data_IF_579744712493
#
_entry.id   IF_579744712493
#
_cell.length_a   1.000
_cell.length_b   1.000
_cell.length_c   1.000
_cell.angle_alpha   90.00
_cell.angle_beta   90.00
_cell.angle_gamma   90.00
#
_symmetry.space_group_name_H-M   'P 1'
#
loop_
_entity.id
_entity.type
_entity.pdbx_description
1 polymer ?
#
# COMPACT_ATOMS: atom_id res chain seq x y z
N UNK A 1 19.03 -13.29 19.20
CA UNK A 1 17.28 -12.95 17.68
C UNK A 1 16.44 -14.27 18.06
N UNK A 2 14.88 -14.32 18.17
CA UNK A 2 14.06 -15.18 17.86
C UNK A 2 13.51 -14.81 16.29
N UNK A 3 13.42 -16.41 15.61
CA UNK A 3 13.10 -16.14 14.54
C UNK A 3 11.72 -17.33 14.64
N UNK A 4 10.18 -16.27 14.39
CA UNK A 4 9.51 -16.96 14.11
C UNK A 4 9.25 -17.10 12.58
N UNK A 5 8.61 -18.49 12.71
CA UNK A 5 7.69 -19.24 11.35
C UNK A 5 6.36 -19.45 11.93
N UNK A 6 5.32 -18.81 11.68
CA UNK A 6 3.96 -18.92 12.08
C UNK A 6 3.79 -18.83 13.80
N UNK A 7 3.37 -19.75 14.25
CA UNK A 7 3.40 -19.81 16.13
C UNK A 7 4.54 -20.36 16.50
N UNK A 8 5.22 -20.82 15.50
CA UNK A 8 6.52 -21.69 16.16
C UNK A 8 7.64 -20.03 16.47
N UNK A 9 8.29 -20.02 17.50
CA UNK A 9 9.56 -19.41 17.85
C UNK A 9 10.86 -20.18 18.12
N UNK A 10 11.61 -20.19 17.27
CA UNK A 10 13.15 -20.63 17.25
C UNK A 10 14.06 -19.90 17.12
N UNK A 11 15.14 -20.39 18.16
CA UNK A 11 16.76 -20.02 18.25
C UNK A 11 17.32 -19.74 17.09
N UNK A 12 17.12 -18.13 16.85
CA UNK A 12 17.85 -17.24 15.81
C UNK A 12 19.46 -17.37 15.56
N UNK A 13 20.10 -17.78 14.59
CA UNK A 13 21.37 -18.31 13.95
C UNK A 13 22.51 -17.44 14.90
N UNK A 14 21.87 -16.05 15.61
CA UNK A 14 23.21 -14.97 16.12
C UNK A 14 22.87 -15.65 17.62
N UNK A 15 24.03 -15.71 18.37
CA UNK A 15 24.19 -16.23 19.33
C UNK A 15 24.71 -14.53 20.30
N UNK A 16 22.96 -14.14 21.42
CA UNK A 16 23.60 -12.44 21.68
C UNK A 16 24.19 -12.94 23.12
N UNK A 17 24.98 -11.98 23.39
CA UNK A 17 25.76 -11.76 24.77
C UNK A 17 25.09 -10.73 25.70
N UNK A 18 23.44 -10.42 25.23
CA UNK A 18 22.89 -9.51 26.16
C UNK A 18 21.67 -9.82 26.13
N UNK A 19 20.66 -9.68 27.07
CA UNK A 19 19.65 -9.93 27.75
C UNK A 19 18.59 -9.38 26.39
N UNK A 20 17.06 -9.44 26.75
CA UNK A 20 16.61 -9.47 25.33
C UNK A 20 15.73 -8.26 26.08
N UNK A 21 15.80 -6.96 24.91
CA UNK A 21 15.43 -5.49 25.15
C UNK A 21 14.13 -5.62 25.60
N UNK A 22 13.20 -4.85 26.50
CA UNK A 22 12.38 -4.59 26.87
C UNK A 22 11.29 -4.28 25.87
N UNK A 23 10.24 -5.11 25.67
CA UNK A 23 8.97 -4.62 24.41
C UNK A 23 9.67 -5.19 23.06
N UNK A 24 10.43 -6.05 23.36
CA UNK A 24 10.91 -7.06 21.97
C UNK A 24 9.58 -8.33 21.55
N UNK A 25 8.98 -8.65 22.64
CA UNK A 25 7.65 -9.31 22.62
C UNK A 25 6.26 -8.22 22.04
N UNK A 26 6.30 -7.50 22.58
CA UNK A 26 5.19 -6.43 21.94
C UNK A 26 5.67 -5.81 20.38
N UNK A 27 6.63 -5.56 20.49
CA UNK A 27 7.16 -5.36 18.81
C UNK A 27 6.69 -6.31 17.69
N UNK A 28 7.18 -7.28 18.13
CA UNK A 28 7.20 -8.68 17.29
C UNK A 28 5.69 -9.09 16.93
N UNK A 29 4.79 -8.81 17.76
CA UNK A 29 3.20 -9.25 17.89
C UNK A 29 3.01 -8.01 16.94
N UNK A 30 3.09 -6.70 17.49
CA UNK A 30 2.54 -5.45 16.18
C UNK A 30 3.47 -5.78 14.74
N UNK A 31 4.12 -6.11 14.80
CA UNK A 31 5.01 -6.71 13.28
C UNK A 31 3.94 -7.58 12.58
N UNK A 32 3.86 -8.64 13.08
CA UNK A 32 3.14 -9.75 12.44
C UNK A 32 1.61 -9.08 12.18
N UNK A 33 0.90 -8.34 13.13
CA UNK A 33 -0.36 -7.96 13.11
C UNK A 33 -0.58 -7.51 11.91
N UNK A 34 0.49 -5.91 12.06
CA UNK A 34 0.50 -5.29 10.64
C UNK A 34 0.74 -6.38 9.24
N UNK A 35 1.62 -6.96 9.66
CA UNK A 35 2.32 -8.31 8.35
C UNK A 35 0.63 -8.71 7.51
N UNK A 36 0.16 -9.34 8.59
CA UNK A 36 -1.17 -10.71 8.46
C UNK A 36 -2.06 -9.32 7.60
N UNK A 37 -2.15 -8.43 8.35
CA UNK A 37 -3.82 -6.94 7.90
C UNK A 37 -3.49 -6.05 6.44
N UNK A 38 -1.86 -5.83 6.72
CA UNK A 38 -1.18 -5.79 5.24
C UNK A 38 -1.55 -6.54 3.87
N UNK A 39 -1.71 -7.91 4.14
CA UNK A 39 -2.21 -8.68 2.95
C UNK A 39 -4.08 -9.12 2.59
N UNK A 40 -4.04 -8.73 3.84
CA UNK A 40 -5.74 -8.77 4.09
C UNK A 40 -6.23 -7.71 3.21
N UNK A 41 -5.35 -6.48 3.31
CA UNK A 41 -6.20 -5.13 2.90
C UNK A 41 -4.95 -4.52 2.11
N UNK A 42 -4.90 -4.72 1.07
CA UNK A 42 -3.65 -4.19 0.21
C UNK A 42 -3.85 -2.63 -0.55
N UNK A 43 -4.83 -2.45 -0.20
CA UNK A 43 -5.57 -1.18 -1.07
C UNK A 43 -5.63 -0.10 0.39
N UNK A 44 -5.50 -0.52 1.78
CA UNK A 44 -6.26 0.45 2.52
C UNK A 44 -5.29 1.32 2.73
N UNK A 45 -5.11 2.65 3.23
CA UNK A 45 -4.42 3.31 3.58
C UNK A 45 -3.30 2.80 5.61
N UNK A 46 -2.44 3.91 6.06
CA UNK A 46 -1.35 3.29 6.94
C UNK A 46 -2.08 3.25 7.69
N UNK A 47 -2.48 4.61 8.20
CA UNK A 47 -3.50 5.37 9.16
C UNK A 47 -4.59 3.93 9.68
N UNK A 48 -5.48 3.59 8.83
CA UNK A 48 -6.44 2.44 8.69
C UNK A 48 -5.87 1.41 9.57
N UNK A 49 -4.41 0.85 9.17
CA UNK A 49 -3.61 -0.31 9.43
C UNK A 49 -3.09 -0.60 10.65
N UNK A 50 -2.26 0.22 10.90
CA UNK A 50 -1.21 0.38 11.59
C UNK A 50 -1.32 1.07 13.37
N UNK A 51 -2.52 2.22 12.93
CA UNK A 51 -2.65 3.55 13.66
C UNK A 51 -3.28 2.72 15.16
N UNK A 52 -4.31 1.64 14.82
CA UNK A 52 -5.01 1.16 15.59
C UNK A 52 -4.47 0.13 16.40
N UNK A 53 -3.30 -0.66 15.77
CA UNK A 53 -2.75 -1.70 16.55
C UNK A 53 -2.19 -1.21 17.44
N UNK A 54 -1.20 -0.34 16.83
CA UNK A 54 -0.11 0.88 17.87
C UNK A 54 -0.59 1.40 18.78
N UNK A 55 -2.08 1.73 19.03
CA UNK A 55 -2.87 2.02 20.71
C UNK A 55 -3.00 1.38 20.93
N UNK A 56 -3.16 -0.25 20.84
CA UNK A 56 -3.86 -1.49 21.28
C UNK A 56 -2.05 -1.88 22.33
N UNK A 57 -1.40 -1.63 21.89
CA UNK A 57 -0.16 -2.51 22.30
C UNK A 57 0.35 -0.90 23.56
N UNK A 58 0.43 -2.07 24.61
CA UNK A 58 0.20 -1.28 25.97
C UNK A 58 2.29 -0.82 25.86
N UNK A 59 2.69 0.64 25.86
CA UNK A 59 3.29 0.85 25.86
C UNK A 59 4.49 0.47 27.27
N UNK A 60 5.64 0.05 26.96
CA UNK A 60 6.46 -1.03 28.20
C UNK A 60 7.84 0.65 27.99
N UNK A 61 7.95 0.86 29.31
CA UNK A 61 9.11 1.90 29.92
C UNK A 61 10.26 1.54 28.88
N UNK A 62 10.58 2.44 28.13
CA UNK A 62 11.97 2.50 27.95
C UNK A 62 12.23 1.67 26.22
N UNK A 63 10.69 1.36 25.78
CA UNK A 63 10.58 1.32 24.25
C UNK A 63 10.96 1.76 23.43
N UNK A 64 11.89 1.04 22.38
CA UNK A 64 12.49 1.94 21.41
C UNK A 64 11.06 2.41 20.19
N UNK A 65 11.18 3.40 20.09
CA UNK A 65 10.39 3.27 18.74
C UNK A 65 10.02 2.74 17.79
N UNK A 66 9.20 2.12 17.33
CA UNK A 66 8.69 0.94 16.16
C UNK A 66 9.24 1.44 14.99
N UNK A 67 9.80 1.18 14.21
CA UNK A 67 10.28 1.03 12.52
C UNK A 67 9.20 1.86 12.12
N UNK A 68 8.57 3.18 11.66
CA UNK A 68 7.57 3.45 10.96
C UNK A 68 6.49 2.16 10.19
N UNK A 69 5.21 1.88 11.05
CA UNK A 69 4.50 0.53 10.29
C UNK A 69 4.28 1.03 8.97
N UNK A 70 4.04 1.86 8.69
CA UNK A 70 4.08 2.06 7.04
C UNK A 70 4.90 1.24 6.48
N UNK A 71 6.09 1.20 6.42
CA UNK A 71 7.40 0.85 5.86
C UNK A 71 7.16 -0.54 5.81
N UNK A 72 6.84 -1.51 6.75
CA UNK A 72 6.69 -2.73 7.06
C UNK A 72 5.57 -3.19 6.22
N UNK A 73 4.09 -2.60 6.48
CA UNK A 73 3.26 -2.36 5.56
C UNK A 73 3.84 -2.46 4.32
N UNK A 74 3.94 -1.41 3.35
CA UNK A 74 4.54 -1.50 2.64
C UNK A 74 5.42 -2.50 1.34
N UNK A 75 6.40 -2.74 2.46
CA UNK A 75 7.15 -3.90 2.01
C UNK A 75 6.69 -5.24 2.09
N UNK A 76 5.61 -5.45 2.88
CA UNK A 76 5.14 -7.03 2.33
C UNK A 76 4.22 -6.64 1.43
N UNK A 77 2.95 -5.75 0.77
CA UNK A 77 2.09 -5.41 -0.40
C UNK A 77 3.52 -5.32 -1.22
N UNK A 78 4.66 -5.22 -1.49
CA UNK A 78 5.53 -4.93 -2.56
C UNK A 78 5.94 -6.36 -2.85
N UNK A 79 5.59 -7.26 -1.99
CA UNK A 79 6.32 -8.51 -2.38
C UNK A 79 4.99 -9.49 -3.19
N UNK A 80 3.89 -9.20 -3.02
CA UNK A 80 2.41 -9.57 -3.42
C UNK A 80 2.50 -8.94 -4.52
N UNK A 81 2.73 -7.98 -5.21
CA UNK A 81 2.33 -7.23 -6.10
C UNK A 81 2.62 -7.68 -7.87
N UNK A 82 1.91 -8.01 -8.78
CA UNK A 82 2.14 -8.55 -9.94
C UNK A 82 3.66 -7.61 -10.06
N UNK A 83 4.11 -8.39 -11.33
CA UNK A 83 5.35 -7.58 -11.63
C UNK A 83 4.69 -6.82 -13.00
N UNK A 84 5.19 -5.44 -12.94
CA UNK A 84 5.24 -4.77 -13.83
C UNK A 84 4.91 -4.97 -15.26
N UNK A 85 3.46 -4.49 -16.09
CA UNK A 85 3.85 -4.94 -17.15
C UNK A 85 5.00 -4.05 -18.29
N UNK A 86 5.66 -4.70 -19.26
CA UNK A 86 7.10 -4.47 -19.95
C UNK A 86 6.34 -3.80 -21.01
N UNK A 87 5.16 -4.39 -21.61
CA UNK A 87 4.47 -3.20 -22.69
C UNK A 87 2.89 -3.15 -22.58
N UNK A 88 2.60 -1.89 -23.29
CA UNK A 88 0.96 -1.73 -23.14
C UNK A 88 0.11 -2.81 -23.33
N UNK A 89 0.38 -4.06 -23.99
CA UNK A 89 -0.75 -4.96 -24.08
C UNK A 89 -0.77 -5.84 -23.12
N UNK A 90 -1.57 -5.18 -21.91
CA UNK A 90 -1.98 -6.20 -20.79
C UNK A 90 -3.73 -5.81 -20.91
N UNK A 91 -4.28 -6.88 -20.68
CA UNK A 91 -5.84 -6.88 -19.99
C UNK A 91 -5.84 -5.93 -18.88
N UNK A 92 -6.93 -4.75 -18.67
CA UNK A 92 -7.47 -4.10 -17.54
C UNK A 92 -8.21 -5.13 -16.68
N UNK A 93 -7.96 -5.63 -15.60
CA UNK A 93 -8.79 -5.74 -14.42
C UNK A 93 -10.18 -4.96 -13.82
N UNK A 94 -11.19 -5.21 -14.97
CA UNK A 94 -12.02 -4.28 -14.56
C UNK A 94 -12.78 -4.47 -13.32
N UNK A 95 -12.20 -5.50 -12.12
CA UNK A 95 -13.06 -5.18 -10.91
C UNK A 95 -12.27 -4.80 -9.74
N UNK A 96 -11.26 -3.97 -10.34
CA UNK A 96 -10.14 -3.28 -9.57
C UNK A 96 -10.38 -2.01 -9.92
N UNK A 97 -11.38 -1.42 -10.95
CA UNK A 97 -11.04 -0.48 -11.09
C UNK A 97 -12.77 0.41 -10.48
N UNK A 98 -12.59 1.28 -9.82
CA UNK A 98 -13.94 1.76 -8.69
C UNK A 98 -14.95 2.41 -10.28
N UNK A 99 -16.05 2.29 -9.49
CA UNK A 99 -17.26 2.30 -10.48
C UNK A 99 -17.19 3.40 -10.95
N UNK A 100 -17.13 4.80 -10.03
CA UNK A 100 -17.19 5.93 -10.31
C UNK A 100 -16.67 6.15 -11.79
N UNK A 101 -15.27 5.75 -12.21
CA UNK A 101 -14.27 5.94 -13.14
C UNK A 101 -15.15 5.31 -14.62
N UNK A 102 -15.71 6.25 -15.62
CA UNK A 102 -15.32 5.90 -16.97
C UNK A 102 -13.95 5.51 -17.06
N UNK A 103 -13.72 4.30 -18.25
CA UNK A 103 -12.68 3.46 -18.73
C UNK A 103 -12.53 4.43 -20.31
N UNK A 104 -11.86 5.05 -20.87
CA UNK A 104 -11.93 5.31 -22.68
C UNK A 104 -10.47 4.43 -22.91
N UNK A 105 -10.31 3.53 -23.35
CA UNK A 105 -9.03 2.78 -24.12
C UNK A 105 -8.94 2.93 -25.42
N UNK A 106 -7.74 3.68 -26.08
CA UNK A 106 -7.87 4.81 -27.44
C UNK A 106 -6.49 4.57 -27.69
N UNK A 107 -6.34 4.04 -29.17
CA UNK A 107 -5.12 4.07 -30.05
C UNK A 107 -4.75 5.43 -30.81
N UNK A 108 -3.55 5.86 -30.50
CA UNK A 108 -3.10 7.15 -31.25
C UNK A 108 -2.25 6.98 -31.47
N UNK A 109 -1.64 7.12 -32.94
CA UNK A 109 -0.27 6.96 -33.15
C UNK A 109 0.83 5.76 -32.88
N UNK A 110 -0.42 4.89 -33.02
CA UNK A 110 0.46 3.02 -32.44
C UNK A 110 0.95 3.12 -31.11
N UNK A 111 0.43 3.96 -30.32
CA UNK A 111 0.30 3.73 -28.75
C UNK A 111 -1.20 3.49 -28.17
N UNK A 112 -1.03 2.95 -27.03
CA UNK A 112 -2.97 3.00 -26.45
C UNK A 112 -2.47 3.95 -25.32
N UNK A 113 -3.16 4.01 -25.24
CA UNK A 113 -3.76 5.22 -24.02
C UNK A 113 -4.87 4.93 -23.09
N UNK A 114 -4.54 4.62 -22.05
CA UNK A 114 -5.90 4.80 -20.98
C UNK A 114 -6.17 5.71 -20.20
N UNK A 115 -7.18 6.07 -20.52
CA UNK A 115 -8.04 7.26 -19.13
C UNK A 115 -9.30 6.55 -18.53
N UNK A 116 -9.05 7.56 -16.99
CA UNK A 116 -9.74 7.20 -16.22
C UNK A 116 -10.38 8.49 -15.83
N UNK A 117 -11.25 8.90 -15.79
CA UNK A 117 -11.75 9.94 -15.35
C UNK A 117 -13.49 9.71 -14.82
N UNK A 118 -14.03 11.02 -13.48
CA UNK A 118 -15.50 10.66 -13.47
C UNK A 118 -15.86 11.70 -14.14
N UNK A 119 -17.36 12.03 -14.10
CA UNK A 119 -18.01 12.39 -14.97
C UNK A 119 -17.96 13.84 -14.38
N UNK A 120 -17.62 14.51 -13.38
CA UNK A 120 -17.14 15.70 -12.54
C UNK A 120 -15.98 15.94 -13.36
N UNK A 121 -15.24 15.33 -13.60
CA UNK A 121 -13.51 15.42 -14.43
C UNK A 121 -14.06 15.97 -15.64
N UNK A 122 -14.88 14.95 -16.33
CA UNK A 122 -15.25 15.49 -17.29
C UNK A 122 -15.89 16.59 -17.67
N UNK A 123 -16.82 17.21 -16.73
CA UNK A 123 -17.63 18.14 -16.95
C UNK A 123 -16.59 19.40 -16.39
N UNK A 124 -15.80 19.35 -15.70
CA UNK A 124 -14.70 20.52 -15.60
C UNK A 124 -14.19 20.58 -16.64
N UNK A 125 -13.59 19.48 -17.46
CA UNK A 125 -13.09 19.81 -18.97
C UNK A 125 -13.87 20.52 -20.08
N UNK A 126 -14.98 19.99 -19.89
CA UNK A 126 -15.98 20.49 -20.70
C UNK A 126 -16.03 22.24 -20.53
N UNK A 127 -16.31 22.39 -19.47
CA UNK A 127 -16.39 23.66 -18.71
C UNK A 127 -15.24 24.69 -18.84
N UNK A 128 -13.90 23.91 -18.90
CA UNK A 128 -12.48 24.79 -19.59
C UNK A 128 -12.59 24.83 -20.50
N UNK A 129 -12.88 23.92 -21.94
CA UNK A 129 -12.70 24.01 -23.39
C UNK A 129 -13.37 25.47 -24.08
N UNK A 130 -14.36 25.66 -22.74
CA UNK A 130 -15.25 26.82 -23.89
C UNK A 130 -14.71 27.97 -22.84
N UNK A 131 -13.44 27.88 -22.16
CA UNK A 131 -12.55 29.33 -21.52
C UNK A 131 -11.41 29.46 -22.73
N UNK A 132 -10.90 28.27 -23.62
CA UNK A 132 -9.92 28.01 -24.15
C UNK A 132 -10.39 29.10 -25.74
N UNK A 133 -11.42 28.40 -26.39
CA UNK A 133 -12.16 28.83 -27.15
C UNK A 133 -12.17 30.49 -27.31
N UNK A 134 -11.96 31.66 -26.90
CA UNK A 134 -12.46 32.52 -26.69
C UNK A 134 -10.46 33.44 -27.08
N UNK A 135 -9.51 33.21 -27.65
CA UNK A 135 -8.43 33.77 -28.39
C UNK A 135 -8.77 33.54 -30.05
N UNK A 136 -8.85 34.71 -30.77
CA UNK A 136 -8.81 34.94 -31.97
C UNK A 136 -7.19 34.40 -32.73
N UNK A 137 -7.19 33.98 -33.47
CA UNK A 137 -6.03 34.34 -34.20
C UNK A 137 -6.33 34.26 -35.23
#
# INVERSE_FOLDING_TARGET
MVRQEFDKFMKGGQVHHHAADTGTAAKAKLVRDVKEKAVLNPFQSTYTIAEPLVTEVERVPNQRPIDYPGRIRNRRRQQGRPNHPKTLDFQLDMEHVPTEFELADIEIGNRRHLLFFTKRQMDLLKKSLLVFCGCHL
#
